data_IF_244672476803
#
_entry.id   IF_244672476803
#
_cell.length_a   1.000
_cell.length_b   1.000
_cell.length_c   1.000
_cell.angle_alpha   90.00
_cell.angle_beta   90.00
_cell.angle_gamma   90.00
#
_symmetry.space_group_name_H-M   'P 1'
#
loop_
_entity.id
_entity.type
_entity.pdbx_description
1 polymer ?
#
# COMPACT_ATOMS: atom_id res chain seq x y z
N UNK A 1 -7.42 2.40 -1.22
CA UNK A 1 -8.56 1.40 -1.37
C UNK A 1 -9.62 1.37 -1.46
N UNK A 2 -10.66 1.59 -2.17
CA UNK A 2 -11.87 2.01 -2.38
C UNK A 2 -13.23 1.03 -2.05
N UNK A 3 -13.13 1.70 -0.30
CA UNK A 3 -14.14 1.36 0.59
C UNK A 3 -14.05 0.24 1.28
N UNK A 4 -12.46 -0.43 1.32
CA UNK A 4 -12.25 -1.54 1.92
C UNK A 4 -12.39 -2.86 1.15
N UNK A 5 -11.94 -4.21 1.88
CA UNK A 5 -11.81 -5.35 1.00
C UNK A 5 -13.15 -5.93 0.42
N UNK A 6 -14.45 -5.43 1.30
CA UNK A 6 -15.77 -6.06 0.22
C UNK A 6 -16.10 -5.23 -1.09
N UNK A 7 -15.65 -4.08 -0.94
CA UNK A 7 -16.18 -2.93 -1.91
C UNK A 7 -14.86 -3.43 -3.23
N UNK A 8 -13.98 -3.26 -2.80
CA UNK A 8 -13.02 -3.93 -4.08
C UNK A 8 -12.96 -5.28 -4.33
N UNK A 9 -13.49 -6.11 -3.76
CA UNK A 9 -14.04 -7.46 -4.29
C UNK A 9 -14.94 -7.56 -5.23
N UNK A 10 -16.17 -6.30 -5.15
CA UNK A 10 -16.97 -6.55 -5.59
C UNK A 10 -17.23 -5.55 -6.79
N UNK A 11 -16.46 -4.96 -6.78
CA UNK A 11 -15.52 -4.06 -8.36
C UNK A 11 -15.06 -5.22 -9.01
N UNK A 12 -14.34 -5.62 -8.46
CA UNK A 12 -13.56 -6.89 -9.16
C UNK A 12 -14.09 -7.66 -9.82
N UNK A 13 -15.34 -8.29 -9.05
CA UNK A 13 -16.33 -9.42 -9.78
C UNK A 13 -17.11 -8.56 -10.78
N UNK A 14 -17.29 -6.69 -10.43
CA UNK A 14 -18.05 -6.62 -11.49
C UNK A 14 -17.23 -6.36 -12.86
N UNK A 15 -15.92 -5.63 -12.52
CA UNK A 15 -15.06 -6.03 -13.73
C UNK A 15 -14.73 -7.06 -14.98
N UNK A 16 -14.87 -8.24 -13.94
CA UNK A 16 -14.45 -9.55 -14.55
C UNK A 16 -15.54 -10.25 -15.48
N UNK A 17 -16.83 -9.78 -15.44
CA UNK A 17 -18.06 -9.46 -16.33
C UNK A 17 -17.89 -9.04 -17.26
N UNK A 18 -16.97 -7.92 -17.33
CA UNK A 18 -16.55 -6.84 -18.63
C UNK A 18 -15.16 -7.56 -19.08
N UNK A 19 -14.48 -8.74 -18.66
CA UNK A 19 -13.16 -8.93 -19.52
C UNK A 19 -12.41 -8.22 -18.74
N UNK A 20 -12.33 -7.17 -17.70
CA UNK A 20 -11.60 -6.59 -17.50
C UNK A 20 -10.82 -7.03 -16.29
N UNK A 21 -9.15 -6.57 -16.54
CA UNK A 21 -8.33 -6.61 -15.38
C UNK A 21 -8.36 -5.60 -14.36
N UNK A 22 -8.06 -5.81 -12.90
CA UNK A 22 -8.03 -5.00 -11.75
C UNK A 22 -6.69 -4.65 -11.67
N UNK A 23 -5.67 -3.31 -11.30
CA UNK A 23 -5.05 -2.90 -10.95
C UNK A 23 -5.02 -1.88 -9.65
N UNK A 24 -5.15 -2.41 -8.73
CA UNK A 24 -5.12 -1.60 -7.03
C UNK A 24 -4.22 -0.19 -7.30
N UNK A 25 -4.50 0.46 -7.18
CA UNK A 25 -3.72 1.68 -6.73
C UNK A 25 -3.17 1.70 -5.24
N UNK A 26 -1.87 1.78 -4.61
CA UNK A 26 -1.31 1.87 -4.23
C UNK A 26 -0.10 2.65 -3.82
N UNK A 27 -0.25 3.75 -3.50
CA UNK A 27 1.49 4.71 -2.81
C UNK A 27 1.17 4.76 -1.68
N UNK A 28 0.75 3.87 -0.77
CA UNK A 28 1.03 3.95 0.49
C UNK A 28 1.87 3.31 1.39
N UNK A 29 2.10 3.78 2.53
CA UNK A 29 2.69 2.37 3.14
C UNK A 29 2.53 1.13 3.32
N UNK A 30 3.70 0.08 3.82
CA UNK A 30 3.64 -0.87 3.83
C UNK A 30 3.12 -1.91 4.42
N UNK A 31 2.00 -1.36 5.28
CA UNK A 31 0.94 -1.72 5.94
C UNK A 31 -0.15 -1.70 4.75
N UNK A 32 -0.21 -0.83 3.86
CA UNK A 32 -1.57 -0.51 3.11
C UNK A 32 -1.32 -1.65 1.93
N UNK A 33 0.12 -1.94 1.76
CA UNK A 33 1.00 -2.93 0.50
C UNK A 33 0.47 -4.65 0.69
N UNK A 34 0.69 -4.53 2.23
CA UNK A 34 -0.09 -5.69 2.94
C UNK A 34 -1.46 -6.49 3.39
N UNK A 35 -2.08 -4.77 3.22
CA UNK A 35 -3.22 -5.09 3.31
C UNK A 35 -3.93 -5.29 1.76
N UNK A 36 -3.25 -4.63 0.76
CA UNK A 36 -4.16 -4.61 -0.88
C UNK A 36 -3.20 -6.19 -1.26
N UNK A 37 -2.41 -6.89 -0.78
CA UNK A 37 -1.52 -8.53 -0.80
C UNK A 37 -3.03 -9.27 -0.66
N UNK A 38 -3.73 -9.11 0.82
CA UNK A 38 -4.58 -9.86 1.41
C UNK A 38 -6.37 -9.37 0.10
N UNK A 39 -6.39 -8.04 -0.32
CA UNK A 39 -7.66 -7.57 -0.53
C UNK A 39 -7.42 -8.32 -2.22
N UNK A 40 -6.31 -8.31 -2.92
CA UNK A 40 -6.41 -9.05 -4.20
C UNK A 40 -6.09 -10.99 -4.14
N UNK A 41 -6.41 -11.46 -2.83
CA UNK A 41 -5.60 -12.77 -2.90
C UNK A 41 -7.12 -13.45 -3.09
N UNK A 42 -6.79 -14.32 -4.19
CA UNK A 42 -8.05 -14.84 -5.03
C UNK A 42 -8.74 -14.47 -5.94
N UNK A 43 -8.68 -13.17 -6.29
CA UNK A 43 -8.88 -12.45 -7.33
C UNK A 43 -8.48 -12.85 -8.58
N UNK A 44 -9.51 -13.65 -9.74
CA UNK A 44 -9.06 -14.03 -10.95
C UNK A 44 -8.16 -13.09 -11.22
N UNK A 45 -8.88 -12.03 -11.80
CA UNK A 45 -8.94 -10.50 -12.79
C UNK A 45 -7.67 -9.62 -12.04
N UNK A 46 -6.73 -10.37 -11.14
CA UNK A 46 -5.94 -9.24 -10.70
C UNK A 46 -4.79 -9.18 -11.61
N UNK A 47 -4.15 -7.52 -11.74
CA UNK A 47 -2.90 -8.12 -12.99
C UNK A 47 -1.78 -7.49 -12.36
N UNK A 48 -1.51 -6.73 -11.41
CA UNK A 48 -0.44 -6.11 -11.15
C UNK A 48 -0.64 -4.90 -9.38
N UNK A 49 0.25 -5.35 -8.50
CA UNK A 49 0.12 -4.18 -7.31
C UNK A 49 1.10 -2.99 -7.34
N UNK A 50 0.24 -2.38 -7.16
CA UNK A 50 1.27 -0.96 -7.09
C UNK A 50 2.05 -0.93 -5.68
N UNK A 51 3.15 -0.29 -5.60
CA UNK A 51 3.63 -0.45 -3.78
C UNK A 51 5.16 0.37 -4.49
N UNK A 52 5.77 1.39 -3.33
CA UNK A 52 6.91 2.38 -3.25
C UNK A 52 7.55 2.07 -2.21
N UNK A 53 7.10 0.76 -1.54
CA UNK A 53 7.66 0.22 -0.48
C UNK A 53 9.21 0.50 -0.02
N UNK A 54 10.06 0.12 -1.50
CA UNK A 54 11.47 0.00 -1.86
C UNK A 54 11.77 1.97 -2.20
N UNK A 55 10.93 2.83 -2.05
CA UNK A 55 11.20 4.01 -1.60
C UNK A 55 11.56 4.72 -0.56
N UNK A 56 10.95 3.86 0.35
CA UNK A 56 10.60 4.31 1.56
C UNK A 56 12.01 4.38 2.63
N UNK A 57 12.21 5.11 3.91
CA UNK A 57 12.83 4.64 5.29
C UNK A 57 13.12 3.57 5.54
N UNK A 58 14.43 2.74 6.10
CA UNK A 58 13.81 1.16 6.56
C UNK A 58 13.57 1.55 8.18
N UNK A 59 12.88 2.55 8.82
CA UNK A 59 12.59 2.45 10.30
C UNK A 59 10.99 2.25 9.61
N UNK A 60 10.75 2.65 8.39
CA UNK A 60 9.14 2.44 8.31
C UNK A 60 8.53 0.89 8.25
N UNK A 61 9.51 0.26 7.64
CA UNK A 61 9.34 -1.52 8.29
C UNK A 61 9.60 -2.10 9.37
N UNK A 62 10.09 -1.18 10.58
CA UNK A 62 10.61 -1.28 11.61
C UNK A 62 9.05 -1.09 12.24
N UNK A 63 8.31 -0.25 11.80
CA UNK A 63 7.12 0.75 12.69
C UNK A 63 5.70 -0.72 12.73
N UNK A 64 6.16 -1.56 11.14
CA UNK A 64 5.51 -2.20 10.55
C UNK A 64 5.68 -3.86 10.55
N UNK A 65 6.23 -4.38 11.62
CA UNK A 65 6.57 -5.65 11.98
C UNK A 65 5.58 -6.65 10.98
N UNK A 66 6.31 -7.71 10.63
CA UNK A 66 5.52 -8.55 9.50
C UNK A 66 5.01 -8.44 8.32
N UNK A 67 5.54 -6.88 7.83
CA UNK A 67 5.16 -6.31 6.41
C UNK A 67 6.25 -7.27 5.31
N UNK A 68 5.93 -7.86 4.03
CA UNK A 68 6.85 -8.88 3.69
C UNK A 68 7.05 -7.14 2.53
N UNK A 69 8.82 -7.64 2.37
CA UNK A 69 9.45 -6.89 1.49
C UNK A 69 8.96 -7.56 -0.32
N UNK A 70 9.21 -6.32 -0.95
CA UNK A 70 9.62 -6.77 -2.31
C UNK A 70 10.19 -7.55 -2.77
N UNK A 71 10.56 -9.15 -3.28
CA UNK A 71 12.10 -9.49 -3.35
C UNK A 71 11.78 -10.08 -5.00
N UNK A 72 12.43 -9.82 -5.94
CA UNK A 72 12.12 -9.87 -7.65
C UNK A 72 11.08 -9.69 -8.23
N UNK A 73 10.64 -8.51 -7.70
CA UNK A 73 9.23 -7.94 -8.16
C UNK A 73 7.83 -9.01 -7.62
N UNK A 74 8.09 -9.61 -6.80
CA UNK A 74 7.13 -10.29 -6.44
C UNK A 74 7.22 -10.13 -4.65
N UNK A 75 5.96 -9.96 -3.70
CA UNK A 75 5.29 -10.07 -2.49
C UNK A 75 4.98 -11.54 -1.78
N UNK A 76 5.42 -12.23 -0.94
CA UNK A 76 4.95 -13.17 -0.69
C UNK A 76 3.94 -13.19 0.40
N UNK A 77 3.08 -13.88 1.00
CA UNK A 77 1.53 -14.08 1.51
C UNK A 77 1.92 -14.17 3.01
N UNK A 78 1.42 -13.46 4.00
CA UNK A 78 1.29 -13.19 4.85
C UNK A 78 0.58 -14.63 5.40
N UNK A 79 1.21 -15.28 6.74
CA UNK A 79 0.70 -16.28 7.18
C UNK A 79 0.41 -16.36 8.67
N UNK A 80 0.81 -15.04 9.18
CA UNK A 80 0.27 -15.04 10.69
C UNK A 80 -1.18 -14.31 10.77
N UNK A 81 -2.14 -14.34 11.87
CA UNK A 81 -3.30 -13.88 11.83
C UNK A 81 -3.71 -12.40 11.11
N UNK A 82 -4.54 -12.34 10.88
CA UNK A 82 -5.35 -11.00 10.45
C UNK A 82 -4.36 -10.37 9.27
N UNK A 83 -3.92 -9.18 9.57
CA UNK A 83 -3.17 -8.69 8.52
C UNK A 83 -1.56 -9.67 8.51
N UNK A 84 -1.27 -9.96 9.36
CA UNK A 84 0.11 -10.82 9.97
C UNK A 84 0.95 -9.13 10.17
N UNK A 85 0.47 -8.33 10.11
CA UNK A 85 1.38 -7.15 10.74
C UNK A 85 1.46 -6.81 12.31
N UNK A 86 2.07 -6.22 12.76
CA UNK A 86 2.12 -5.93 14.71
C UNK A 86 2.55 -4.06 13.78
N UNK A 87 1.95 -3.57 14.66
CA UNK A 87 2.28 -2.19 14.48
C UNK A 87 2.89 -1.81 16.10
N UNK A 88 4.50 -0.82 15.60
CA UNK A 88 5.75 -0.58 16.79
C UNK A 88 5.51 0.60 16.87
N UNK A 89 4.81 1.19 18.23
CA UNK A 89 4.22 2.64 18.58
C UNK A 89 5.45 3.45 19.29
N UNK A 90 6.68 2.42 19.44
CA UNK A 90 8.00 2.79 19.76
C UNK A 90 8.77 3.78 18.83
N UNK A 91 8.43 3.36 17.19
CA UNK A 91 8.72 3.96 16.28
C UNK A 91 7.92 4.61 15.75
N UNK A 92 7.13 4.99 15.82
CA UNK A 92 6.26 6.18 15.67
C UNK A 92 6.01 7.39 16.07
N UNK A 93 6.60 6.97 17.63
CA UNK A 93 6.89 8.11 18.48
C UNK A 93 8.17 8.60 18.33
N UNK A 94 9.13 7.88 18.12
CA UNK A 94 10.70 8.45 17.73
C UNK A 94 10.81 9.15 16.10
N UNK A 95 9.13 8.93 15.12
CA UNK A 95 9.45 9.63 13.82
C UNK A 95 7.97 9.94 13.62
N UNK A 96 7.46 11.16 14.53
CA UNK A 96 6.17 11.71 14.45
C UNK A 96 5.91 12.45 13.12
N UNK A 97 4.44 12.30 12.20
CA UNK A 97 4.03 13.15 11.36
C UNK A 97 4.43 14.55 11.26
N UNK A 98 4.81 14.57 10.43
CA UNK A 98 5.54 16.09 9.94
C UNK A 98 3.98 16.18 9.31
N UNK A 99 3.57 17.77 9.49
CA UNK A 99 2.40 17.91 8.77
C UNK A 99 2.70 18.94 7.81
N UNK A 100 2.73 18.99 6.68
CA UNK A 100 2.93 19.17 5.07
C UNK A 100 1.82 19.38 4.53
N UNK A 101 1.27 20.68 3.97
CA UNK A 101 0.57 20.90 2.93
C UNK A 101 1.32 21.11 1.91
N UNK A 102 1.03 19.86 0.77
CA UNK A 102 1.66 20.03 -0.53
C UNK A 102 0.56 20.50 -1.39
N UNK A 103 0.90 21.43 -1.76
CA UNK A 103 -0.65 22.40 -3.28
C UNK A 103 0.27 21.84 -4.49
N UNK A 104 -0.45 20.90 -4.92
CA UNK A 104 0.55 20.61 -6.51
C UNK A 104 -0.34 21.45 -7.71
N UNK A 105 -1.05 22.08 -7.42
CA UNK A 105 -1.98 23.11 -7.77
C UNK A 105 -1.29 24.60 -8.12
N UNK A 106 -0.23 25.00 -6.74
CA UNK A 106 0.24 26.46 -6.94
C UNK A 106 1.38 26.36 -7.91
N UNK A 107 1.49 27.75 -8.41
CA UNK A 107 2.54 27.83 -9.41
C UNK A 107 3.95 27.56 -8.78
N UNK A 108 4.79 26.91 -9.34
CA UNK A 108 6.21 26.23 -9.11
C UNK A 108 6.33 25.21 -8.21
N UNK A 109 5.01 24.72 -7.80
CA UNK A 109 4.56 23.59 -7.00
C UNK A 109 6.16 22.35 -7.82
N UNK A 110 5.96 22.06 -9.07
CA UNK A 110 6.76 21.36 -9.69
C UNK A 110 8.50 21.55 -9.40
N UNK A 111 9.16 22.26 -9.39
CA UNK A 111 10.22 22.45 -8.66
C UNK A 111 10.31 21.97 -7.36
N UNK A 112 9.68 21.57 -6.49
CA UNK A 112 9.84 20.62 -5.31
C UNK A 112 11.06 21.41 -4.58
N UNK A 113 10.88 22.46 -4.36
CA UNK A 113 11.90 23.23 -3.25
C UNK A 113 12.28 22.13 -2.47
N UNK A 114 12.82 21.29 -2.18
CA UNK A 114 13.65 20.92 -0.99
C UNK A 114 14.50 21.74 -0.21
N UNK A 115 13.73 22.55 1.12
CA UNK A 115 14.26 23.39 1.71
C UNK A 115 14.39 22.62 3.09
#
# INVERSE_FOLDING_TARGET
MAGGFTEVRKLAAIADQHAMVVAPYNSNSPLCTTASVHAVLGMPNFKILETFDGLLEEYVFDAVRGALPVVDGHIDLPTAPGLGVELVDEVFAEHPPSHGFWNMFAEGWEKRDRR
#
